data_IF_694889104781
#
_entry.id   IF_694889104781
#
_cell.length_a   1.000
_cell.length_b   1.000
_cell.length_c   1.000
_cell.angle_alpha   90.00
_cell.angle_beta   90.00
_cell.angle_gamma   90.00
#
_symmetry.space_group_name_H-M   'P 1'
#
loop_
_entity.id
_entity.type
_entity.pdbx_description
1 polymer ?
#
# COMPACT_ATOMS: atom_id res chain seq x y z
N UNK A 1 -3.10 22.66 -70.71
CA UNK A 1 -4.28 22.18 -69.53
C UNK A 1 -3.59 21.22 -68.90
N UNK A 2 -2.93 21.15 -68.01
CA UNK A 2 -2.75 20.41 -67.06
C UNK A 2 -3.39 19.17 -66.27
N UNK A 3 -3.42 18.12 -66.43
CA UNK A 3 -4.78 16.88 -65.51
C UNK A 3 -4.69 17.86 -64.11
N UNK A 4 -6.02 17.59 -63.60
CA UNK A 4 -6.48 17.66 -61.94
C UNK A 4 -5.30 16.57 -60.99
N UNK A 5 -4.52 16.49 -60.14
CA UNK A 5 -4.01 15.73 -59.70
C UNK A 5 -4.80 14.51 -58.87
N UNK A 6 -4.44 13.73 -59.08
CA UNK A 6 -5.10 12.27 -58.35
C UNK A 6 -5.69 12.47 -57.20
N UNK A 7 -6.75 12.22 -56.93
CA UNK A 7 -7.42 12.71 -56.08
C UNK A 7 -6.93 11.41 -54.71
N UNK A 8 -6.95 12.25 -53.39
CA UNK A 8 -5.65 11.52 -52.41
C UNK A 8 -6.99 10.66 -51.61
N UNK A 9 -7.21 9.79 -52.26
CA UNK A 9 -7.77 8.36 -51.41
C UNK A 9 -7.92 8.64 -50.35
N UNK A 10 -9.22 7.96 -49.65
CA UNK A 10 -9.72 8.13 -48.12
C UNK A 10 -8.52 8.17 -47.23
N UNK A 11 -8.16 8.77 -46.06
CA UNK A 11 -7.09 8.35 -45.23
C UNK A 11 -7.17 6.88 -44.66
N UNK A 12 -6.02 6.38 -44.85
CA UNK A 12 -5.64 4.75 -44.47
C UNK A 12 -7.00 3.72 -43.48
N UNK A 13 -6.84 4.40 -42.67
CA UNK A 13 -7.58 3.69 -41.31
C UNK A 13 -9.45 3.96 -41.71
N UNK A 14 -9.80 4.74 -42.75
CA UNK A 14 -11.10 4.95 -43.09
C UNK A 14 -11.83 4.43 -44.12
N UNK A 15 -10.23 3.61 -44.56
CA UNK A 15 -11.06 2.51 -45.87
C UNK A 15 -11.78 1.42 -45.84
N UNK A 16 -12.87 1.12 -46.59
CA UNK A 16 -13.47 -0.60 -45.76
C UNK A 16 -12.57 -1.62 -45.38
N UNK A 17 -12.22 -1.72 -46.06
CA UNK A 17 -11.21 -2.91 -45.52
C UNK A 17 -10.16 -3.12 -44.59
N UNK A 18 -9.90 -1.31 -43.92
CA UNK A 18 -8.97 -1.49 -42.98
C UNK A 18 -10.06 -1.72 -41.67
N UNK A 19 -11.48 -0.85 -41.75
CA UNK A 19 -12.48 -1.03 -40.84
C UNK A 19 -12.88 -2.80 -40.38
N UNK A 20 -12.53 -3.24 -41.80
CA UNK A 20 -13.25 -4.64 -41.50
C UNK A 20 -11.84 -5.65 -40.69
N UNK A 21 -10.72 -4.89 -40.93
CA UNK A 21 -9.60 -5.54 -40.30
C UNK A 21 -9.42 -5.67 -38.93
N UNK A 22 -9.98 -4.19 -38.88
CA UNK A 22 -9.64 -3.80 -37.31
C UNK A 22 -11.09 -4.78 -36.66
N UNK A 23 -12.36 -4.95 -37.15
CA UNK A 23 -13.01 -5.69 -36.25
C UNK A 23 -12.80 -7.27 -36.52
N UNK A 24 -12.54 -7.74 -37.13
CA UNK A 24 -12.19 -9.03 -37.51
C UNK A 24 -10.89 -9.25 -36.38
N UNK A 25 -9.85 -8.01 -36.20
CA UNK A 25 -8.87 -7.91 -35.05
C UNK A 25 -9.54 -8.62 -33.53
N UNK A 26 -10.22 -7.32 -33.49
CA UNK A 26 -10.99 -7.49 -32.40
C UNK A 26 -11.36 -8.70 -31.99
N UNK A 27 -12.51 -9.16 -32.80
CA UNK A 27 -13.13 -10.71 -32.79
C UNK A 27 -12.41 -11.43 -32.13
N UNK A 28 -11.34 -11.69 -32.82
CA UNK A 28 -10.44 -12.79 -32.26
C UNK A 28 -9.70 -12.35 -31.30
N UNK A 29 -9.13 -11.42 -30.93
CA UNK A 29 -8.83 -11.00 -29.63
C UNK A 29 -9.37 -11.16 -28.44
N UNK A 30 -10.66 -11.03 -28.54
CA UNK A 30 -11.99 -11.20 -27.24
C UNK A 30 -12.00 -12.95 -27.93
N UNK A 31 -12.30 -13.31 -28.41
CA UNK A 31 -12.37 -14.91 -28.84
C UNK A 31 -11.39 -16.04 -27.86
N UNK A 32 -10.18 -15.48 -28.18
CA UNK A 32 -8.88 -15.56 -27.90
C UNK A 32 -8.93 -15.72 -26.37
N UNK A 33 -9.38 -14.50 -25.67
CA UNK A 33 -9.57 -13.95 -24.08
C UNK A 33 -9.86 -15.46 -23.25
N UNK A 34 -9.33 -16.13 -22.77
CA UNK A 34 -10.18 -17.30 -22.08
C UNK A 34 -10.30 -16.89 -20.28
N UNK A 35 -9.92 -15.81 -19.95
CA UNK A 35 -10.92 -15.21 -18.85
C UNK A 35 -10.85 -13.93 -18.50
N UNK A 36 -11.54 -13.48 -17.81
CA UNK A 36 -12.24 -12.05 -17.52
C UNK A 36 -11.04 -11.47 -17.61
N UNK A 37 -9.32 -11.04 -16.80
CA UNK A 37 -8.40 -10.92 -16.78
C UNK A 37 -8.01 -10.90 -18.23
N UNK A 38 -7.83 -11.46 -18.44
CA UNK A 38 -7.25 -11.03 -20.21
C UNK A 38 -8.14 -10.55 -21.15
N UNK A 39 -9.35 -10.80 -21.00
CA UNK A 39 -10.26 -10.36 -21.57
C UNK A 39 -10.32 -8.33 -21.53
N UNK A 40 -9.90 -8.27 -20.21
CA UNK A 40 -9.57 -6.90 -19.71
C UNK A 40 -8.72 -6.37 -20.07
N UNK A 41 -7.56 -7.08 -20.31
CA UNK A 41 -6.32 -6.96 -20.91
C UNK A 41 -6.61 -6.20 -22.08
N UNK A 42 -6.66 -6.81 -23.05
CA UNK A 42 -6.96 -6.64 -24.69
C UNK A 42 -7.66 -5.50 -25.05
N UNK A 43 -9.19 -4.88 -23.95
CA UNK A 43 -9.64 -4.21 -24.36
C UNK A 43 -9.32 -2.81 -24.69
N UNK A 44 -8.03 -2.51 -24.50
CA UNK A 44 -7.49 -1.34 -24.51
C UNK A 44 -7.38 -1.08 -26.13
N UNK A 45 -6.22 -1.88 -25.92
CA UNK A 45 -6.26 -2.43 -27.82
C UNK A 45 -7.19 -1.78 -28.81
N UNK A 46 -8.70 -2.35 -28.48
CA UNK A 46 -9.46 -2.65 -29.19
C UNK A 46 -10.40 -1.41 -28.98
N UNK A 47 -10.58 -1.36 -27.93
CA UNK A 47 -12.13 0.01 -27.61
C UNK A 47 -11.43 1.19 -26.80
N UNK A 48 -10.17 1.14 -26.10
CA UNK A 48 -9.34 2.32 -25.56
C UNK A 48 -9.26 3.42 -26.59
N UNK A 49 -8.79 5.09 -26.36
CA UNK A 49 -8.64 5.78 -27.26
C UNK A 49 -7.74 6.03 -28.47
N UNK A 50 -6.89 5.10 -27.83
CA UNK A 50 -5.65 4.58 -29.12
C UNK A 50 -5.63 3.24 -29.93
N UNK A 51 -7.26 2.89 -29.91
CA UNK A 51 -7.55 2.04 -30.93
C UNK A 51 -7.30 2.43 -32.20
N UNK A 52 -7.31 2.37 -33.17
CA UNK A 52 -7.39 1.74 -34.43
C UNK A 52 -8.75 2.39 -35.32
N UNK A 53 -9.84 2.23 -34.67
CA UNK A 53 -10.98 2.51 -34.91
C UNK A 53 -11.35 3.92 -34.57
N UNK A 54 -10.92 4.17 -33.22
CA UNK A 54 -10.76 5.59 -32.16
C UNK A 54 -10.17 6.54 -33.10
N UNK A 55 -8.95 6.12 -33.72
CA UNK A 55 -7.95 7.07 -34.22
C UNK A 55 -8.61 7.41 -35.13
N UNK A 56 -8.72 6.79 -36.34
CA UNK A 56 -9.50 6.58 -37.77
C UNK A 56 -10.70 7.53 -37.33
N UNK A 57 -11.69 7.73 -36.64
CA UNK A 57 -12.52 9.36 -36.38
C UNK A 57 -12.10 10.28 -36.67
N UNK A 58 -11.10 10.28 -36.05
CA UNK A 58 -10.09 11.98 -36.46
C UNK A 58 -9.68 12.32 -37.55
N UNK A 59 -9.75 11.17 -38.78
CA UNK A 59 -9.49 11.29 -40.03
C UNK A 59 -10.99 11.79 -40.58
N UNK A 60 -12.10 11.72 -39.90
CA UNK A 60 -13.59 12.29 -40.79
C UNK A 60 -13.60 13.96 -41.51
N UNK A 61 -13.28 14.13 -40.62
CA UNK A 61 -12.70 15.80 -40.85
C UNK A 61 -11.66 16.41 -42.39
N UNK A 62 -10.80 14.96 -42.37
CA UNK A 62 -10.08 15.64 -43.33
C UNK A 62 -11.11 14.95 -44.93
N UNK A 63 -12.09 14.20 -44.53
CA UNK A 63 -12.53 13.90 -45.91
C UNK A 63 -13.70 14.71 -47.09
N UNK A 64 -13.79 14.64 -48.46
CA UNK A 64 -14.61 15.43 -49.04
C UNK A 64 -16.71 15.61 -48.02
N UNK A 65 -16.57 16.40 -48.18
CA UNK A 65 -17.91 16.62 -47.56
C UNK A 65 -19.15 15.11 -47.76
N UNK A 66 -19.09 15.25 -48.85
CA UNK A 66 -20.05 14.11 -49.50
C UNK A 66 -19.88 12.71 -48.92
N UNK A 67 -18.30 12.37 -48.45
CA UNK A 67 -18.35 11.10 -48.22
C UNK A 67 -17.91 11.35 -46.32
N UNK A 68 -18.11 12.04 -45.74
CA UNK A 68 -18.13 12.45 -44.25
C UNK A 68 -19.28 11.26 -43.71
N UNK A 69 -20.10 11.54 -44.17
CA UNK A 69 -21.62 10.91 -44.05
C UNK A 69 -21.42 9.32 -43.91
N UNK A 70 -21.52 8.96 -45.33
CA UNK A 70 -21.46 7.65 -45.13
C UNK A 70 -20.20 7.07 -44.74
N UNK A 71 -19.03 7.55 -44.19
CA UNK A 71 -17.68 6.86 -43.74
C UNK A 71 -17.76 6.44 -42.21
N UNK A 72 -18.75 8.09 -41.89
CA UNK A 72 -19.35 8.34 -40.36
C UNK A 72 -20.00 6.77 -39.92
N UNK A 73 -20.67 6.53 -40.88
CA UNK A 73 -22.09 5.46 -40.55
C UNK A 73 -21.21 4.26 -40.48
N UNK A 74 -20.03 4.00 -41.78
CA UNK A 74 -19.45 2.46 -41.90
C UNK A 74 -18.55 2.68 -40.39
N UNK A 75 -17.77 3.63 -40.21
CA UNK A 75 -16.96 3.74 -38.65
C UNK A 75 -17.57 3.79 -37.84
N UNK A 76 -18.83 3.78 -37.41
CA UNK A 76 -20.01 3.68 -36.47
C UNK A 76 -20.41 2.17 -36.17
N UNK A 77 -20.89 1.67 -37.53
CA UNK A 77 -20.89 0.10 -37.66
C UNK A 77 -19.82 -0.58 -36.79
N UNK A 78 -18.57 -0.57 -37.39
CA UNK A 78 -17.94 -1.21 -36.86
C UNK A 78 -17.41 -0.81 -35.66
N UNK A 79 -17.22 0.27 -34.63
CA UNK A 79 -17.35 0.19 -33.22
C UNK A 79 -18.30 -0.17 -32.74
N UNK A 80 -19.42 -0.53 -33.49
CA UNK A 80 -20.59 -0.75 -32.56
C UNK A 80 -20.02 -2.61 -32.39
N UNK A 81 -19.62 -3.18 -33.79
CA UNK A 81 -19.44 -4.66 -34.01
C UNK A 81 -18.25 -5.09 -32.50
N UNK A 82 -17.63 -4.42 -32.77
CA UNK A 82 -16.46 -4.32 -31.85
C UNK A 82 -16.85 -4.43 -30.29
N UNK A 83 -17.88 -3.24 -29.90
CA UNK A 83 -18.33 -3.38 -28.62
C UNK A 83 -19.39 -4.43 -28.34
N UNK A 84 -20.35 -4.97 -29.48
CA UNK A 84 -20.84 -6.30 -28.96
C UNK A 84 -20.40 -7.54 -28.62
N UNK A 85 -18.89 -7.94 -29.89
CA UNK A 85 -18.31 -8.78 -29.75
C UNK A 85 -17.58 -8.58 -28.01
N UNK A 86 -16.99 -7.37 -27.65
CA UNK A 86 -16.40 -7.49 -26.56
C UNK A 86 -17.82 -8.07 -24.89
N UNK A 87 -19.09 -7.38 -25.48
CA UNK A 87 -20.04 -7.29 -24.07
C UNK A 87 -20.55 -9.09 -24.72
N UNK A 88 -20.38 -9.53 -25.58
CA UNK A 88 -20.97 -10.88 -25.63
C UNK A 88 -19.89 -11.85 -24.98
N UNK A 89 -18.49 -11.62 -25.21
CA UNK A 89 -17.35 -12.29 -24.64
C UNK A 89 -17.64 -12.14 -23.03
N UNK A 90 -17.75 -11.31 -22.85
CA UNK A 90 -17.72 -11.09 -21.28
C UNK A 90 -19.25 -11.13 -20.49
N UNK A 91 -20.30 -11.31 -21.57
CA UNK A 91 -21.07 -12.26 -20.87
C UNK A 91 -21.01 -14.14 -20.80
N UNK A 92 -20.15 -14.10 -21.59
CA UNK A 92 -19.99 -15.45 -21.46
C UNK A 92 -18.97 -16.26 -20.28
N UNK A 93 -17.85 -14.89 -20.31
CA UNK A 93 -16.80 -15.54 -19.83
C UNK A 93 -17.10 -15.15 -18.42
N UNK A 94 -18.28 -14.17 -18.20
CA UNK A 94 -18.97 -13.80 -16.38
C UNK A 94 -19.89 -15.30 -16.00
N UNK A 95 -20.30 -16.12 -17.20
CA UNK A 95 -21.45 -17.45 -16.79
C UNK A 95 -20.91 -17.90 -16.29
N UNK A 96 -19.77 -18.67 -17.37
CA UNK A 96 -18.68 -19.75 -16.88
C UNK A 96 -18.21 -19.35 -15.53
N UNK A 97 -17.35 -18.50 -15.11
CA UNK A 97 -16.86 -17.98 -13.62
C UNK A 97 -18.11 -18.46 -12.54
N UNK A 98 -19.26 -17.55 -12.96
CA UNK A 98 -20.22 -17.84 -11.73
C UNK A 98 -20.77 -19.05 -11.98
N UNK A 99 -20.95 -20.00 -13.12
CA UNK A 99 -21.23 -21.24 -12.89
C UNK A 99 -19.77 -22.67 -12.12
N UNK A 100 -18.62 -21.51 -12.35
CA UNK A 100 -17.64 -22.43 -11.72
C UNK A 100 -17.47 -22.38 -10.35
N UNK A 101 -17.83 -21.04 -9.55
CA UNK A 101 -18.22 -20.34 -8.63
C UNK A 101 -19.27 -21.39 -7.63
N UNK A 102 -20.29 -21.19 -8.16
CA UNK A 102 -21.61 -22.16 -7.60
C UNK A 102 -20.92 -23.76 -7.82
N UNK A 103 -20.55 -24.21 -8.77
CA UNK A 103 -20.01 -25.36 -8.49
C UNK A 103 -18.97 -25.88 -7.50
N UNK A 104 -17.98 -25.01 -7.65
CA UNK A 104 -16.70 -25.19 -6.38
C UNK A 104 -17.03 -24.62 -4.91
N UNK A 105 -17.96 -23.51 -5.15
CA UNK A 105 -17.99 -22.99 -3.30
C UNK A 105 -19.96 -23.79 -3.20
N UNK A 106 -19.97 -24.90 -3.72
CA UNK A 106 -21.41 -25.49 -3.25
C UNK A 106 -20.87 -26.41 -1.80
N UNK A 107 -21.88 -26.29 -0.76
CA UNK A 107 -21.73 -26.15 0.42
C UNK A 107 -22.41 -27.11 0.99
N UNK A 108 -22.62 -27.94 1.65
CA UNK A 108 -23.64 -28.69 2.25
C UNK A 108 -24.22 -28.28 3.63
N UNK A 109 -25.13 -27.77 3.43
CA UNK A 109 -26.63 -27.12 4.06
C UNK A 109 -26.90 -27.51 5.48
N UNK A 110 -26.23 -28.92 5.27
CA UNK A 110 -26.88 -30.14 6.49
C UNK A 110 -26.09 -30.71 7.34
N UNK A 111 -24.77 -29.96 7.08
CA UNK A 111 -23.65 -29.86 8.12
C UNK A 111 -24.26 -29.16 9.36
N UNK A 112 -23.78 -29.33 10.82
CA UNK A 112 -23.97 -28.28 11.44
C UNK A 112 -22.99 -27.24 10.97
N UNK A 113 -24.05 -26.25 11.43
CA UNK A 113 -23.64 -24.69 10.98
C UNK A 113 -22.99 -24.05 12.26
N UNK A 114 -23.61 -24.14 13.46
CA UNK A 114 -24.24 -23.82 15.21
C UNK A 114 -22.55 -24.08 15.73
N UNK A 115 -21.28 -24.46 14.67
CA UNK A 115 -20.23 -24.55 15.64
C UNK A 115 -20.16 -22.91 16.15
N UNK A 116 -20.44 -23.09 17.19
CA UNK A 116 -19.91 -21.48 18.54
C UNK A 116 -18.40 -21.26 17.93
N UNK A 117 -18.04 -20.19 17.46
CA UNK A 117 -16.86 -19.94 17.52
C UNK A 117 -16.43 -19.24 18.60
N UNK A 118 -15.24 -20.32 19.36
CA UNK A 118 -14.45 -20.31 20.29
C UNK A 118 -14.58 -18.59 20.09
N UNK A 119 -13.77 -17.78 21.08
CA UNK A 119 -13.79 -16.48 20.99
C UNK A 119 -11.85 -16.37 20.16
N UNK A 120 -11.33 -15.48 19.58
CA UNK A 120 -11.01 -15.00 18.81
C UNK A 120 -9.75 -13.79 19.28
N UNK A 121 -9.02 -13.76 19.20
CA UNK A 121 -8.09 -12.71 19.64
C UNK A 121 -8.34 -11.84 18.02
N UNK A 122 -8.16 -10.44 18.61
CA UNK A 122 -7.65 -9.70 16.85
C UNK A 122 -6.70 -9.90 16.69
N UNK A 123 -6.52 -10.14 15.40
CA UNK A 123 -5.02 -10.25 14.01
C UNK A 123 -4.19 -9.24 14.61
N UNK A 124 -4.92 -7.88 14.83
CA UNK A 124 -4.12 -7.00 15.51
C UNK A 124 -3.09 -7.31 16.69
N UNK A 125 -3.89 -7.75 17.57
CA UNK A 125 -3.23 -7.92 18.95
C UNK A 125 -2.05 -9.09 18.79
N UNK A 126 -2.85 -10.17 18.06
CA UNK A 126 -1.90 -11.51 17.90
C UNK A 126 -0.12 -11.05 16.86
N UNK A 127 -0.27 -9.90 15.78
CA UNK A 127 0.74 -9.72 14.94
C UNK A 127 1.53 -8.86 16.41
N UNK A 128 0.91 -7.39 16.98
CA UNK A 128 1.67 -7.46 17.64
C UNK A 128 2.36 -7.68 18.68
N UNK A 129 1.74 -8.90 19.57
CA UNK A 129 2.57 -9.50 20.60
C UNK A 129 3.62 -10.57 19.75
N UNK A 130 3.66 -10.95 18.50
CA UNK A 130 4.55 -11.80 17.92
C UNK A 130 5.22 -10.95 17.75
N UNK A 131 5.35 -8.98 16.64
CA UNK A 131 6.67 -8.45 17.43
C UNK A 131 7.31 -8.17 18.40
N UNK A 132 6.24 -8.10 18.99
CA UNK A 132 6.89 -7.78 20.65
C UNK A 132 7.83 -9.48 21.35
N UNK A 133 7.46 -10.41 20.77
CA UNK A 133 8.19 -11.79 21.20
C UNK A 133 9.41 -11.40 20.29
N UNK A 134 9.46 -11.06 19.23
CA UNK A 134 11.07 -11.21 18.43
C UNK A 134 11.76 -10.47 19.16
N UNK A 135 11.23 -9.48 19.70
CA UNK A 135 12.51 -8.28 19.96
C UNK A 135 13.00 -8.67 22.07
N UNK A 136 11.36 -9.06 22.22
CA UNK A 136 11.78 -9.59 23.79
C UNK A 136 13.07 -10.51 23.71
N UNK A 137 12.61 -11.40 22.31
CA UNK A 137 14.24 -12.95 22.67
C UNK A 137 15.31 -12.25 22.06
N UNK A 138 15.60 -10.80 21.75
CA UNK A 138 16.53 -9.98 20.85
C UNK A 138 17.14 -9.36 22.21
N UNK A 139 16.33 -9.60 23.67
CA UNK A 139 16.71 -8.89 24.70
C UNK A 139 15.93 -7.73 24.92
N UNK A 140 15.07 -7.04 24.23
CA UNK A 140 14.59 -5.91 24.58
C UNK A 140 13.02 -6.05 25.12
N UNK A 141 13.53 -4.96 26.26
CA UNK A 141 12.15 -4.54 27.17
C UNK A 141 10.77 -4.08 26.20
N UNK A 142 9.39 -4.46 26.59
CA UNK A 142 8.26 -3.74 26.27
C UNK A 142 8.13 -2.20 26.97
N UNK A 143 8.03 -1.43 26.73
CA UNK A 143 7.86 -0.05 27.27
C UNK A 143 6.10 0.15 26.53
N UNK A 144 5.53 0.55 27.42
CA UNK A 144 4.37 1.35 26.89
C UNK A 144 4.26 3.04 27.75
N UNK A 145 3.03 4.11 27.07
CA UNK A 145 3.28 5.11 27.45
C UNK A 145 1.19 5.63 27.22
N UNK A 146 1.22 6.74 27.05
CA UNK A 146 0.20 7.11 27.01
C UNK A 146 -0.36 7.74 26.15
N UNK A 147 -1.47 7.25 25.22
CA UNK A 147 -2.18 8.21 23.79
C UNK A 147 -1.96 9.70 24.18
N UNK A 148 -2.49 10.20 25.22
CA UNK A 148 -3.04 11.56 24.88
C UNK A 148 -1.33 12.09 25.46
N UNK A 149 -0.69 12.74 24.23
CA UNK A 149 0.91 13.09 24.69
C UNK A 149 1.18 14.38 25.12
N UNK A 150 1.64 15.26 25.63
CA UNK A 150 2.19 16.91 25.67
C UNK A 150 2.61 16.74 24.16
N UNK A 151 3.10 18.19 23.40
CA UNK A 151 3.47 18.55 22.48
C UNK A 151 5.13 18.24 22.62
N UNK A 152 5.28 18.32 23.82
CA UNK A 152 7.07 18.14 23.96
C UNK A 152 7.41 17.01 23.79
N UNK A 153 6.48 16.24 24.68
CA UNK A 153 7.01 15.12 23.92
C UNK A 153 7.05 14.32 22.73
N UNK A 154 5.95 14.53 22.01
CA UNK A 154 5.49 13.73 20.57
C UNK A 154 6.37 15.09 19.83
N UNK A 155 6.92 16.12 19.94
CA UNK A 155 7.72 16.71 18.55
C UNK A 155 8.93 17.81 19.38
N UNK A 156 9.05 18.22 20.39
CA UNK A 156 9.81 18.89 20.93
C UNK A 156 11.60 17.98 21.55
N UNK A 157 11.06 17.07 21.80
CA UNK A 157 12.10 16.04 22.70
C UNK A 157 12.62 15.39 21.50
N UNK A 158 12.22 15.17 20.20
CA UNK A 158 12.00 14.76 18.98
C UNK A 158 12.44 15.33 18.31
N UNK A 159 13.26 16.57 18.00
CA UNK A 159 13.70 17.39 17.42
C UNK A 159 13.05 17.91 16.33
N UNK A 160 11.38 18.20 16.51
CA UNK A 160 10.72 18.89 15.41
C UNK A 160 10.74 20.18 15.37
N UNK A 161 10.80 20.61 14.81
CA UNK A 161 10.90 22.38 14.69
C UNK A 161 9.97 22.48 14.76
N UNK A 162 9.19 23.89 15.50
CA UNK A 162 8.05 24.76 15.61
C UNK A 162 7.12 24.59 14.42
N UNK A 163 7.96 24.94 13.07
CA UNK A 163 7.35 25.16 11.64
C UNK A 163 6.94 24.02 10.74
N UNK A 164 7.33 22.36 11.69
CA UNK A 164 7.23 21.26 10.78
C UNK A 164 5.91 20.84 10.16
N UNK A 165 5.86 20.69 9.62
CA UNK A 165 4.24 20.73 8.41
C UNK A 165 3.50 19.19 9.85
N UNK A 166 4.23 18.20 9.89
CA UNK A 166 3.61 17.32 11.23
C UNK A 166 2.67 18.20 12.41
N UNK A 167 3.40 19.40 12.61
CA UNK A 167 2.64 19.96 13.67
C UNK A 167 1.12 20.59 13.72
N UNK A 168 0.83 20.83 12.22
CA UNK A 168 -0.31 21.12 11.31
C UNK A 168 -1.92 20.36 11.81
N UNK A 169 -2.67 21.03 12.47
CA UNK A 169 -3.54 20.55 12.78
C UNK A 169 -4.18 19.78 11.78
N UNK A 170 -4.04 19.59 10.22
CA UNK A 170 -4.40 18.84 9.49
C UNK A 170 -4.05 17.30 9.29
N UNK A 171 -2.77 17.17 10.20
CA UNK A 171 -1.59 16.07 10.65
C UNK A 171 -1.99 15.55 11.67
N UNK A 172 -2.33 16.42 12.85
CA UNK A 172 -2.31 16.06 14.07
C UNK A 172 -3.92 16.80 14.89
N UNK A 173 -4.36 15.82 15.68
CA UNK A 173 -4.96 15.76 16.79
C UNK A 173 -4.57 16.48 17.59
N UNK A 174 -5.47 17.70 18.13
CA UNK A 174 -4.96 18.49 19.09
C UNK A 174 -6.15 18.02 20.38
N UNK A 175 -5.67 18.61 21.54
CA UNK A 175 -6.88 18.09 22.96
C UNK A 175 -7.52 19.49 22.86
N UNK A 176 -8.80 19.58 22.84
CA UNK A 176 -9.23 21.02 23.32
C UNK A 176 -9.31 21.20 25.13
N UNK A 177 -8.36 22.54 25.40
CA UNK A 177 -8.70 22.39 26.43
C UNK A 177 -9.72 22.92 27.50
N UNK A 178 -10.31 22.77 28.66
CA UNK A 178 -10.92 22.87 29.51
C UNK A 178 -11.83 24.02 29.65
N UNK A 179 -10.94 25.27 29.18
CA UNK A 179 -11.09 26.35 29.34
C UNK A 179 -11.83 26.90 27.93
N UNK A 180 -11.75 26.08 26.85
CA UNK A 180 -12.57 26.12 25.15
C UNK A 180 -11.13 26.72 24.55
N UNK A 181 -9.89 26.66 25.17
CA UNK A 181 -8.38 26.82 24.25
C UNK A 181 -8.07 25.94 23.53
N UNK A 182 -8.00 25.97 21.77
CA UNK A 182 -7.68 25.53 21.12
C UNK A 182 -6.79 24.37 21.07
N UNK A 183 -5.37 24.90 21.66
CA UNK A 183 -4.17 24.43 22.11
C UNK A 183 -4.05 23.85 23.51
N UNK A 184 -4.65 22.96 23.91
CA UNK A 184 -3.97 22.22 25.23
C UNK A 184 -2.44 22.57 25.72
N UNK A 185 -1.60 21.94 25.00
CA UNK A 185 -0.47 21.78 24.49
C UNK A 185 -0.42 20.11 25.09
N UNK A 186 -1.85 19.78 24.29
CA UNK A 186 -1.90 17.88 24.51
C UNK A 186 -2.29 17.80 23.43
N UNK A 187 -2.02 16.55 22.70
CA UNK A 187 -1.96 15.72 21.42
C UNK A 187 -2.80 14.18 21.75
N UNK A 188 -3.10 13.89 20.28
CA UNK A 188 -2.96 12.44 20.69
C UNK A 188 -2.13 11.69 19.89
N UNK A 189 -0.62 10.93 20.16
CA UNK A 189 0.20 10.73 19.55
C UNK A 189 0.16 10.07 18.45
N UNK A 190 1.12 10.97 17.47
CA UNK A 190 0.74 10.95 16.16
C UNK A 190 2.34 9.38 15.38
N UNK A 191 2.75 8.95 16.27
CA UNK A 191 3.71 7.68 16.73
C UNK A 191 4.01 7.52 18.21
N UNK A 192 4.63 6.18 18.21
CA UNK A 192 4.69 5.70 19.42
C UNK A 192 6.03 6.66 20.43
N UNK A 193 6.89 7.01 19.51
CA UNK A 193 8.09 7.27 19.71
C UNK A 193 8.22 8.90 20.85
N UNK A 194 6.99 9.43 21.81
CA UNK A 194 7.08 10.14 22.55
C UNK A 194 7.64 8.78 23.94
N UNK A 195 7.19 7.62 23.84
CA UNK A 195 7.79 6.48 24.92
C UNK A 195 8.76 6.14 24.86
N UNK A 196 9.97 6.46 23.93
CA UNK A 196 11.63 6.47 23.84
C UNK A 196 12.07 7.53 24.36
N UNK A 197 11.18 8.70 24.71
CA UNK A 197 11.96 10.18 25.29
C UNK A 197 11.61 9.84 26.42
N UNK A 198 10.63 9.45 26.70
CA UNK A 198 10.15 9.22 28.71
C UNK A 198 10.59 7.64 29.05
N UNK A 199 11.38 7.06 28.39
CA UNK A 199 12.33 5.85 28.81
C UNK A 199 13.53 6.41 28.93
N UNK A 200 14.35 7.19 28.03
CA UNK A 200 15.30 8.10 28.24
C UNK A 200 15.87 8.97 29.21
N UNK A 201 14.41 9.79 29.69
CA UNK A 201 14.49 10.34 30.93
C UNK A 201 14.30 9.59 32.19
N UNK A 202 13.54 8.45 32.30
CA UNK A 202 13.45 7.59 33.44
C UNK A 202 14.83 6.81 34.15
N UNK A 203 15.23 6.34 32.33
CA UNK A 203 16.35 5.72 32.40
C UNK A 203 17.80 6.05 31.84
N UNK A 204 18.62 5.36 32.29
CA UNK A 204 20.44 5.43 32.02
C UNK A 204 20.67 4.36 30.91
N UNK A 205 21.49 4.96 29.92
CA UNK A 205 21.82 3.39 29.10
C UNK A 205 22.83 2.55 29.91
N UNK A 206 22.44 1.55 29.55
CA UNK A 206 22.09 0.53 28.09
C UNK A 206 20.93 0.74 28.32
N UNK A 207 19.78 0.85 27.23
CA UNK A 207 18.61 0.52 27.21
C UNK A 207 17.77 0.53 25.85
N UNK A 208 17.08 -0.84 25.91
CA UNK A 208 16.90 -1.84 24.62
C UNK A 208 15.27 -1.60 24.72
N UNK A 209 14.86 -1.21 24.44
CA UNK A 209 13.09 -1.24 24.47
C UNK A 209 12.23 -1.34 22.99
N UNK A 210 10.95 -1.77 22.86
CA UNK A 210 10.04 -1.79 22.16
C UNK A 210 9.16 -1.33 22.47
N UNK A 211 8.12 -0.48 21.84
CA UNK A 211 7.04 -0.07 21.65
C UNK A 211 5.61 -0.14 21.24
N UNK A 212 5.07 -1.20 21.44
CA UNK A 212 4.07 -1.59 20.23
C UNK A 212 2.63 -0.60 20.98
N UNK A 213 1.85 -0.09 20.19
CA UNK A 213 0.61 1.25 20.70
C UNK A 213 -0.41 1.77 19.52
N UNK A 214 -0.99 2.25 19.59
CA UNK A 214 -1.45 3.05 18.85
C UNK A 214 -1.17 4.45 18.51
N UNK A 215 -1.48 4.98 17.51
CA UNK A 215 -1.35 6.29 17.28
C UNK A 215 -2.47 7.04 15.68
N UNK A 216 -2.16 8.17 16.20
CA UNK A 216 -3.68 8.81 15.44
C UNK A 216 -3.35 10.26 14.91
N UNK A 217 -3.90 10.07 13.66
CA UNK A 217 -3.58 10.96 12.59
C UNK A 217 -4.84 11.33 11.83
N UNK A 218 -4.68 12.43 11.36
CA UNK A 218 -6.26 13.48 10.63
C UNK A 218 -6.07 12.61 9.36
N UNK A 219 -5.67 11.63 8.81
CA UNK A 219 -5.80 10.85 7.71
C UNK A 219 -7.37 10.17 7.59
N UNK A 220 -8.02 10.39 6.09
CA UNK A 220 -9.09 9.56 6.13
C UNK A 220 -9.30 7.85 5.83
N UNK A 221 -9.98 7.78 6.47
CA UNK A 221 -10.38 6.15 6.04
C UNK A 221 -10.45 5.60 4.68
N UNK A 222 -9.11 5.16 4.20
CA UNK A 222 -9.02 4.18 2.75
C UNK A 222 -8.10 3.07 2.88
N UNK A 223 -8.14 2.15 1.89
CA UNK A 223 -7.38 0.80 1.60
C UNK A 223 -5.97 1.01 2.15
N UNK A 224 -5.72 1.77 2.68
CA UNK A 224 -4.13 2.23 3.09
C UNK A 224 -4.22 3.16 3.99
N UNK A 225 -5.18 4.02 4.88
CA UNK A 225 -4.78 4.73 5.69
C UNK A 225 -5.96 4.49 6.78
N UNK A 226 -5.90 4.94 8.18
CA UNK A 226 -6.95 4.98 8.95
C UNK A 226 -6.35 6.40 9.80
N UNK A 227 -6.92 6.86 10.56
CA UNK A 227 -6.92 7.82 11.26
C UNK A 227 -6.51 7.08 12.63
N UNK A 228 -6.63 5.55 12.88
CA UNK A 228 -6.01 5.24 14.06
C UNK A 228 -5.59 3.84 13.12
N UNK A 229 -4.15 3.95 13.71
CA UNK A 229 -3.51 2.60 13.40
C UNK A 229 -2.31 2.37 14.36
N UNK A 230 -2.04 1.00 14.66
CA UNK A 230 -0.81 0.98 15.17
C UNK A 230 0.62 0.45 14.71
N UNK A 231 1.48 0.98 15.82
CA UNK A 231 2.58 0.99 15.45
C UNK A 231 3.38 0.39 16.57
N UNK A 232 4.93 -0.45 16.03
CA UNK A 232 5.74 -0.93 16.82
C UNK A 232 6.92 0.20 16.04
N UNK A 233 8.04 0.71 17.61
CA UNK A 233 8.83 1.15 17.61
C UNK A 233 9.81 0.45 18.43
N UNK A 234 11.20 0.67 18.14
CA UNK A 234 12.01 0.05 18.64
C UNK A 234 13.41 0.98 19.02
N UNK A 235 14.00 1.43 20.45
CA UNK A 235 14.70 2.22 20.59
C UNK A 235 16.05 1.34 21.30
N UNK A 236 17.21 1.51 20.71
CA UNK A 236 18.79 0.72 21.17
C UNK A 236 19.64 1.65 21.28
N UNK A 237 20.04 2.12 22.87
CA UNK A 237 21.21 3.26 22.79
C UNK A 237 21.92 2.62 24.04
N UNK A 238 23.18 2.20 23.71
CA UNK A 238 23.84 2.36 24.51
C UNK A 238 25.43 2.53 23.97
N UNK A 239 26.65 1.87 24.84
CA UNK A 239 27.73 2.58 23.90
C UNK A 239 28.43 1.92 22.68
N UNK A 240 28.96 2.75 21.55
CA UNK A 240 29.43 2.04 20.63
C UNK A 240 28.39 1.31 19.87
N UNK A 241 26.76 1.52 19.58
CA UNK A 241 25.84 1.45 18.95
C UNK A 241 26.39 2.03 17.32
N UNK A 242 25.84 1.06 16.46
CA UNK A 242 26.38 1.93 15.19
C UNK A 242 25.16 0.79 13.97
N UNK A 243 25.38 2.00 12.35
CA UNK A 243 23.91 1.40 11.47
C UNK A 243 24.13 -0.12 11.28
N UNK A 244 25.49 -0.46 11.51
CA UNK A 244 25.23 -2.63 11.30
C UNK A 244 24.62 -2.91 12.59
N UNK A 245 24.16 -2.19 13.63
CA UNK A 245 23.66 -2.94 14.23
C UNK A 245 22.08 -2.79 14.38
N UNK A 246 21.58 -1.70 13.77
CA UNK A 246 20.41 -1.18 13.17
C UNK A 246 19.68 -2.32 12.14
N UNK A 247 20.90 -2.35 10.85
CA UNK A 247 20.60 -3.51 9.86
C UNK A 247 20.65 -4.53 10.48
N UNK A 248 21.34 -5.60 11.34
CA UNK A 248 21.40 -6.52 11.73
C UNK A 248 19.72 -6.79 12.48
N UNK A 249 19.59 -5.52 13.61
CA UNK A 249 18.09 -5.96 14.35
C UNK A 249 16.80 -6.02 13.18
N UNK A 250 17.01 -5.17 12.19
CA UNK A 250 15.97 -5.48 11.19
C UNK A 250 15.93 -6.24 10.17
N UNK A 251 16.89 -6.82 9.70
CA UNK A 251 16.92 -8.04 8.87
C UNK A 251 17.03 -9.25 9.34
N UNK A 252 16.98 -9.58 10.70
CA UNK A 252 16.60 -10.23 11.43
C UNK A 252 15.21 -10.41 12.38
N UNK A 253 14.86 -9.35 12.08
CA UNK A 253 13.00 -8.83 12.21
C UNK A 253 12.58 -9.25 11.35
N UNK A 254 12.90 -8.64 10.33
CA UNK A 254 12.13 -9.12 8.55
C UNK A 254 12.21 -10.92 8.35
N UNK A 255 13.55 -11.32 8.89
CA UNK A 255 13.42 -12.83 8.77
C UNK A 255 12.32 -13.69 9.63
N UNK A 256 12.32 -13.05 10.91
CA UNK A 256 10.98 -13.62 11.68
C UNK A 256 9.98 -13.24 11.57
N UNK A 257 9.40 -12.43 10.98
CA UNK A 257 8.02 -11.78 10.64
C UNK A 257 7.99 -12.64 9.08
N UNK A 258 8.62 -12.33 8.19
CA UNK A 258 8.53 -13.23 7.00
C UNK A 258 8.87 -13.93 6.47
N UNK A 259 9.50 -14.96 6.77
CA UNK A 259 10.40 -15.70 6.53
C UNK A 259 11.98 -15.64 5.82
N UNK A 260 12.67 -16.97 5.90
CA UNK A 260 13.85 -16.94 4.86
C UNK A 260 13.32 -16.88 3.52
N UNK A 261 14.97 -15.56 3.43
CA UNK A 261 14.81 -15.50 1.92
C UNK A 261 14.01 -14.13 1.32
N UNK A 262 13.57 -13.10 2.13
CA UNK A 262 12.91 -11.79 1.21
C UNK A 262 14.75 -11.14 1.63
N UNK A 263 14.54 -10.57 0.53
CA UNK A 263 15.28 -8.86 0.78
C UNK A 263 15.16 -8.02 1.38
N UNK A 264 15.52 -7.48 1.62
CA UNK A 264 16.10 -5.94 3.08
C UNK A 264 16.19 -4.80 1.94
N UNK A 265 16.04 -3.88 1.94
CA UNK A 265 16.85 -2.75 1.39
C UNK A 265 16.60 -1.35 2.26
N UNK A 266 18.04 -0.31 2.42
CA UNK A 266 17.90 0.60 2.78
C UNK A 266 18.29 1.40 2.25
N UNK A 267 16.95 2.72 2.06
CA UNK A 267 16.80 3.85 1.28
C UNK A 267 17.03 5.39 2.04
N UNK A 268 18.16 5.89 1.63
CA UNK A 268 17.95 7.35 2.31
C UNK A 268 16.87 8.21 2.39
N UNK A 269 16.86 8.82 4.06
CA UNK A 269 15.45 9.38 4.10
C UNK A 269 15.73 10.81 4.96
N UNK A 270 15.08 11.48 5.66
CA UNK A 270 14.75 12.29 5.79
C UNK A 270 13.79 12.34 7.39
N UNK A 271 14.21 12.38 9.03
CA UNK A 271 13.68 12.39 10.07
C UNK A 271 13.89 13.44 10.67
N UNK A 272 13.50 14.07 11.66
CA UNK A 272 13.97 14.97 12.51
C UNK A 272 14.74 14.36 13.83
N UNK A 273 14.47 13.16 13.91
CA UNK A 273 15.10 12.63 15.25
C UNK A 273 16.03 11.68 15.00
N UNK A 274 16.07 11.30 13.52
CA UNK A 274 17.32 10.54 13.36
C UNK A 274 18.38 10.85 12.48
N UNK A 275 19.62 10.92 12.33
CA UNK A 275 20.79 10.87 11.42
C UNK A 275 22.36 10.05 11.87
N UNK A 276 22.19 9.42 10.59
CA UNK A 276 21.72 9.43 9.59
C UNK A 276 20.00 8.59 9.63
N UNK A 277 19.21 9.08 9.00
CA UNK A 277 17.79 8.56 8.76
C UNK A 277 17.94 7.47 6.96
N UNK A 278 16.90 6.48 7.21
CA UNK A 278 16.67 5.51 6.16
C UNK A 278 14.75 4.92 6.30
N UNK A 279 14.69 4.67 4.89
CA UNK A 279 13.56 3.86 4.90
C UNK A 279 14.20 2.16 4.89
N UNK A 280 12.89 1.67 5.44
CA UNK A 280 13.58 0.10 5.32
C UNK A 280 12.63 -0.58 4.56
N UNK A 281 12.85 -0.82 3.69
CA UNK A 281 11.92 -1.89 2.82
C UNK A 281 12.24 -3.19 2.68
N UNK A 282 10.80 -4.16 2.17
CA UNK A 282 11.05 -5.74 2.21
C UNK A 282 10.83 -5.85 0.65
N UNK A 283 11.37 -7.17 0.10
CA UNK A 283 10.94 -7.24 -1.23
C UNK A 283 9.64 -7.61 -1.02
N UNK A 284 8.70 -7.32 -2.10
CA UNK A 284 7.26 -7.52 -2.15
C UNK A 284 6.95 -8.91 -2.00
N UNK A 285 6.21 -9.75 -1.05
CA UNK A 285 5.77 -10.79 -0.72
C UNK A 285 5.19 -11.57 -1.60
N UNK A 286 4.17 -10.78 -2.86
CA UNK A 286 3.58 -11.03 -3.66
C UNK A 286 3.79 -11.71 -5.19
N UNK A 287 4.86 -10.47 -5.89
CA UNK A 287 5.60 -10.78 -6.99
C UNK A 287 7.05 -10.99 -6.97
N UNK A 288 7.80 -11.09 -5.59
CA UNK A 288 8.80 -11.46 -5.22
C UNK A 288 10.06 -10.83 -5.85
N UNK A 289 10.17 -9.56 -6.56
CA UNK A 289 10.43 -9.11 -7.64
C UNK A 289 10.41 -9.40 -8.93
N UNK A 290 9.26 -10.33 -9.22
CA UNK A 290 9.29 -10.60 -10.23
C UNK A 290 8.89 -9.15 -11.01
N UNK A 291 8.18 -8.52 -11.12
CA UNK A 291 7.73 -6.98 -11.67
C UNK A 291 8.58 -6.29 -12.29
N UNK A 292 9.82 -6.45 -11.54
CA UNK A 292 10.66 -5.43 -11.69
C UNK A 292 11.61 -5.88 -13.53
N UNK A 293 12.06 -7.55 -13.62
CA UNK A 293 12.17 -8.06 -14.71
C UNK A 293 11.12 -8.02 -15.54
N UNK A 294 10.08 -8.12 -15.70
CA UNK A 294 8.67 -7.98 -16.67
C UNK A 294 7.70 -7.28 -16.27
N UNK A 295 7.46 -6.20 -17.30
CA UNK A 295 6.68 -5.19 -17.41
C UNK A 295 5.42 -5.74 -17.77
N UNK A 296 5.30 -6.44 -18.57
CA UNK A 296 3.86 -7.09 -19.08
C UNK A 296 3.41 -7.97 -17.39
N UNK A 297 3.74 -8.32 -16.06
CA UNK A 297 3.37 -8.60 -15.57
C UNK A 297 3.48 -7.39 -14.12
N UNK A 298 2.57 -6.54 -14.36
CA UNK A 298 2.40 -5.02 -13.14
C UNK A 298 1.98 -6.10 -12.15
N UNK A 299 2.77 -5.40 -10.63
CA UNK A 299 2.20 -5.96 -9.35
C UNK A 299 1.57 -4.66 -8.82
N UNK A 300 0.59 -4.89 -8.19
CA UNK A 300 -0.16 -3.46 -7.43
C UNK A 300 -0.10 -3.79 -6.07
N UNK A 301 0.42 -4.47 -5.80
CA UNK A 301 1.35 -4.18 -4.34
C UNK A 301 2.27 -3.32 -4.18
N UNK A 302 3.46 -3.57 -4.18
CA UNK A 302 4.33 -2.94 -4.91
C UNK A 302 4.86 -1.31 -6.53
N UNK A 303 3.77 -1.59 -6.41
CA UNK A 303 3.37 -0.35 -7.94
C UNK A 303 4.97 -0.77 -9.42
N UNK A 304 5.13 -2.21 -9.04
CA UNK A 304 6.10 -2.98 -9.94
C UNK A 304 7.23 -2.43 -9.65
N UNK A 305 7.88 -1.75 -8.54
CA UNK A 305 9.25 -1.71 -7.65
C UNK A 305 9.48 -2.88 -7.56
N UNK A 306 8.95 -3.82 -7.19
CA UNK A 306 9.62 -4.84 -6.42
C UNK A 306 9.98 -5.15 -5.07
N UNK A 307 9.77 -3.71 -4.56
CA UNK A 307 9.91 -3.86 -2.89
C UNK A 307 8.73 -2.96 -2.17
N UNK A 308 8.49 -3.03 -0.71
CA UNK A 308 7.51 -2.41 -0.21
C UNK A 308 8.54 -1.58 1.05
N UNK A 309 7.99 -0.02 1.13
CA UNK A 309 8.26 0.18 2.01
C UNK A 309 7.54 -0.33 3.43
N UNK A 310 8.34 -0.71 4.65
CA UNK A 310 7.87 -1.20 5.72
C UNK A 310 7.74 -0.44 7.10
N UNK A 311 8.67 0.37 6.98
CA UNK A 311 9.04 1.59 7.87
C UNK A 311 9.92 2.47 7.62
N UNK A 312 9.67 3.07 8.92
CA UNK A 312 11.09 4.64 8.83
C UNK A 312 12.27 4.10 10.00
N UNK A 313 13.68 4.22 9.83
CA UNK A 313 14.51 3.75 11.04
C UNK A 313 15.70 5.19 10.98
N UNK A 314 16.87 4.68 11.66
CA UNK A 314 17.95 5.79 11.97
C UNK A 314 18.82 5.51 13.06
N UNK A 315 19.68 6.12 13.20
CA UNK A 315 20.79 6.66 14.15
C UNK A 315 20.11 7.89 14.97
N UNK A 316 19.38 7.47 16.29
CA UNK A 316 18.94 8.34 17.04
C UNK A 316 20.39 9.91 16.98
N UNK A 317 19.38 10.95 16.65
CA UNK A 317 19.81 12.28 16.74
C UNK A 317 20.98 12.54 18.05
N UNK A 318 21.65 13.05 18.15
CA UNK A 318 22.17 13.28 19.47
C UNK A 318 21.67 14.69 19.96
N UNK A 319 20.62 15.40 19.55
CA UNK A 319 19.76 16.34 20.03
C UNK A 319 18.76 15.43 20.75
N UNK A 320 18.24 14.71 20.39
CA UNK A 320 17.40 13.78 21.20
C UNK A 320 18.07 13.17 22.54
N UNK A 321 18.87 12.34 22.00
CA UNK A 321 19.80 12.14 23.03
C UNK A 321 19.99 13.11 24.45
N UNK A 322 20.71 14.38 23.69
CA UNK A 322 20.48 15.66 24.79
C UNK A 322 19.30 16.23 25.32
N UNK A 323 18.15 16.26 24.63
CA UNK A 323 16.90 16.72 25.36
C UNK A 323 16.39 15.65 26.44
N UNK A 324 16.89 14.21 26.36
CA UNK A 324 16.43 13.20 27.22
C UNK A 324 17.72 13.04 28.39
N UNK A 325 18.79 13.73 28.34
CA UNK A 325 19.69 14.00 29.26
C UNK A 325 20.36 12.95 29.33
N UNK A 326 20.67 12.35 27.91
CA UNK A 326 21.83 11.35 27.39
C UNK A 326 23.17 12.04 26.86
N UNK A 327 24.04 11.98 27.55
CA UNK A 327 25.54 12.49 26.94
C UNK A 327 25.85 11.70 25.11
N UNK A 328 25.75 12.25 24.16
CA UNK A 328 26.03 11.40 22.88
C UNK A 328 27.09 11.37 22.44
N UNK A 329 28.17 11.81 23.35
CA UNK A 329 29.95 12.15 23.09
C UNK A 329 30.06 10.85 23.92
N UNK A 330 29.63 10.06 24.84
CA UNK A 330 29.63 8.52 25.15
C UNK A 330 28.63 7.32 24.69
N UNK A 331 27.43 7.98 24.55
CA UNK A 331 26.16 7.50 23.63
C UNK A 331 25.86 7.34 22.76
N UNK A 332 25.70 6.28 21.60
CA UNK A 332 25.18 6.58 20.62
C UNK A 332 23.49 5.84 20.29
N UNK A 333 22.83 5.09 19.51
CA UNK A 333 21.47 4.71 19.48
C UNK A 333 21.16 4.68 18.08
N UNK A 334 20.13 3.54 17.82
CA UNK A 334 19.14 3.73 16.81
C UNK A 334 17.72 4.16 16.99
N UNK A 335 17.15 4.12 16.58
CA UNK A 335 15.87 3.86 16.31
C UNK A 335 14.91 3.39 15.08
N UNK A 336 13.61 2.75 15.35
CA UNK A 336 13.26 2.27 13.85
C UNK A 336 11.09 2.35 14.25
N UNK A 337 10.24 1.82 12.59
CA UNK A 337 9.14 2.51 13.74
C UNK A 337 8.62 1.58 12.36
N UNK A 338 7.55 0.80 12.13
CA UNK A 338 6.81 0.14 11.64
C UNK A 338 5.61 0.12 11.98
N UNK A 339 4.24 0.28 10.57
CA UNK A 339 3.07 -0.08 11.49
C UNK A 339 2.51 -1.54 11.14
N UNK A 340 1.91 -1.50 12.73
CA UNK A 340 1.53 -3.05 12.81
C UNK A 340 0.42 -3.69 11.44
N UNK A 341 -0.72 -2.84 10.93
CA UNK A 341 -1.35 -3.18 10.00
C UNK A 341 -0.70 -3.85 9.02
N UNK A 342 0.36 -2.59 8.19
CA UNK A 342 0.65 -2.92 7.14
C UNK A 342 1.91 -4.23 7.08
N UNK A 343 2.23 -4.50 8.70
CA UNK A 343 2.66 -5.63 8.95
C UNK A 343 1.58 -7.22 8.70
N UNK A 344 0.27 -6.98 9.29
CA UNK A 344 -0.93 -8.09 9.24
C UNK A 344 -1.59 -7.82 7.89
N UNK A 345 -1.44 -7.04 6.82
CA UNK A 345 -1.37 -7.64 5.41
C UNK A 345 -0.29 -7.86 5.00
N UNK A 346 0.61 -7.36 5.04
CA UNK A 346 1.56 -8.27 4.11
C UNK A 346 2.06 -9.70 4.70
N UNK A 347 1.44 -10.02 5.85
CA UNK A 347 1.34 -11.42 5.83
C UNK A 347 0.87 -12.57 5.77
N UNK A 348 -0.65 -11.99 5.86
CA UNK A 348 -1.77 -12.60 5.32
C UNK A 348 -2.61 -12.48 4.20
N UNK A 349 -1.67 -11.16 2.84
CA UNK A 349 -1.88 -11.32 1.98
C UNK A 349 -3.70 -10.28 1.91
N UNK A 350 -3.78 -8.97 3.16
CA UNK A 350 -5.05 -8.61 2.83
C UNK A 350 -4.67 -7.57 2.19
N UNK A 351 -6.07 -6.92 1.55
CA UNK A 351 -5.42 -5.88 0.08
C UNK A 351 -6.11 -4.60 0.24
N UNK A 352 -6.98 -4.58 1.97
CA UNK A 352 -8.12 -3.43 2.54
C UNK A 352 -7.66 -3.04 3.87
N UNK A 353 -7.15 -1.90 4.01
CA UNK A 353 -6.93 -2.05 5.86
C UNK A 353 -8.30 -1.96 6.64
N UNK A 354 -9.47 -1.37 5.61
CA UNK A 354 -10.74 -1.44 6.42
C UNK A 354 -11.24 -2.71 6.64
N UNK A 355 -10.91 -3.73 6.23
CA UNK A 355 -11.55 -5.30 6.60
C UNK A 355 -10.55 -5.37 8.10
N UNK A 356 -9.45 -4.98 7.79
CA UNK A 356 -8.57 -4.81 9.57
C UNK A 356 -9.23 -4.21 10.86
N UNK A 357 -9.84 -3.15 10.31
CA UNK A 357 -10.33 -1.46 11.32
C UNK A 357 -12.20 -2.00 11.64
N UNK A 358 -12.99 -2.20 10.32
CA UNK A 358 -14.26 -2.13 10.72
C UNK A 358 -14.77 -3.03 11.58
N UNK A 359 -13.99 -4.51 11.75
CA UNK A 359 -14.87 -5.36 12.64
C UNK A 359 -15.41 -6.44 12.44
N UNK A 360 -15.57 -6.30 10.94
CA UNK A 360 -16.19 -7.19 10.37
C UNK A 360 -15.49 -8.48 10.93
N UNK A 361 -16.72 -9.93 11.48
CA UNK A 361 -16.37 -11.10 11.81
C UNK A 361 -15.70 -12.14 10.81
N UNK A 362 -16.25 -12.04 9.96
CA UNK A 362 -15.67 -12.92 8.69
C UNK A 362 -14.54 -12.44 8.24
N UNK A 363 -14.14 -11.52 8.61
CA UNK A 363 -12.36 -11.15 8.51
C UNK A 363 -11.51 -11.87 9.48
N UNK A 364 -11.90 -11.81 10.87
CA UNK A 364 -11.52 -12.07 12.22
C UNK A 364 -11.36 -13.29 12.61
N UNK A 365 -12.85 -14.17 12.08
CA UNK A 365 -12.47 -15.77 12.62
C UNK A 365 -11.78 -16.16 12.30
N UNK A 366 -10.86 -16.47 10.99
CA UNK A 366 -9.58 -17.29 10.33
C UNK A 366 -8.85 -17.35 11.26
N UNK A 367 -8.52 -16.39 12.00
CA UNK A 367 -7.24 -15.88 13.09
C UNK A 367 -7.38 -16.11 14.36
N UNK A 368 -8.78 -16.91 14.70
CA UNK A 368 -9.05 -17.80 15.67
C UNK A 368 -8.62 -18.86 15.68
N UNK A 369 -8.54 -19.64 14.81
CA UNK A 369 -8.07 -21.07 14.30
C UNK A 369 -6.58 -21.38 14.33
N UNK A 370 -5.91 -19.85 14.60
CA UNK A 370 -4.30 -20.04 14.93
C UNK A 370 -3.83 -19.97 16.42
N UNK A 371 -3.99 -21.60 16.91
CA UNK A 371 -3.80 -21.77 18.48
C UNK A 371 -1.68 -22.04 18.26
#
# INVERSE_FOLDING_TARGET
>A
MSAPPPDPGPPAGLAPDALESAVRQAEKAFAEAGELDALTRVRPAHLGDRAPLRLARRGIGALPLAERSDAGRRLNEALAAVQAAYDSRLATLTAERDARVLAEEAVDVTLPWDRRPRGARHPLTLIAERIADVFVAMGYEVAEGPEVETSWFNFDALNFGRDHPARAAMDTFYVVGADGAADSGLVLRTHTSPVQARVLLDRKPPVYVVVPGKTFRTDELDATHSPVFHQVEGLAVDEGITMAHLRGTLDHFATSMFGAGLKTRFRPHFFPFTEPSAEFDVQCWVCRGASIADPARPCRTCKSEGFVEWGGCGMVNPRVLVACGVDPDRYSGFAFGMGIERTLMARHDAEDMRDVVEGDVRFTLPFGMEV
#
